data_IF_769106462607
#
_entry.id   IF_769106462607
#
_cell.length_a   1.000
_cell.length_b   1.000
_cell.length_c   1.000
_cell.angle_alpha   90.00
_cell.angle_beta   90.00
_cell.angle_gamma   90.00
#
_symmetry.space_group_name_H-M   'P 1'
#
loop_
_entity.id
_entity.type
_entity.pdbx_description
1 polymer ?
#
# COMPACT_ATOMS: atom_id res chain seq x y z
N UNK A 1 -3.17 11.12 -27.12
CA UNK A 1 -2.94 9.45 -26.61
C UNK A 1 -3.35 9.64 -24.75
N UNK A 2 -4.76 9.80 -24.60
CA UNK A 2 -4.52 9.59 -23.01
C UNK A 2 -3.73 9.07 -22.31
N UNK A 3 -2.80 9.40 -21.75
CA UNK A 3 -2.03 8.09 -21.18
C UNK A 3 -2.73 7.86 -19.26
N UNK A 4 -3.15 6.87 -19.59
CA UNK A 4 -3.97 5.86 -18.63
C UNK A 4 -3.24 4.74 -17.99
N UNK A 5 -3.28 4.89 -16.38
CA UNK A 5 -2.69 3.81 -15.68
C UNK A 5 -3.09 2.14 -15.96
N UNK A 6 -2.25 1.52 -16.00
CA UNK A 6 -2.34 -0.09 -16.71
C UNK A 6 -3.36 -0.52 -15.64
N UNK A 7 -4.45 -1.54 -16.00
CA UNK A 7 -5.08 -2.27 -15.26
C UNK A 7 -4.56 -2.75 -13.96
N UNK A 8 -3.65 -3.39 -14.29
CA UNK A 8 -2.62 -4.21 -13.50
C UNK A 8 -2.16 -3.48 -12.08
N UNK A 9 -1.76 -1.98 -12.60
CA UNK A 9 -1.43 -0.93 -11.66
C UNK A 9 -2.88 -0.58 -10.78
N UNK A 10 -3.80 -0.43 -11.54
CA UNK A 10 -5.23 -0.16 -10.29
C UNK A 10 -5.36 -1.34 -9.19
N UNK A 11 -5.65 -2.86 -10.26
CA UNK A 11 -5.64 -3.97 -9.24
C UNK A 11 -4.59 -3.58 -8.25
N UNK A 12 -3.65 -3.63 -8.36
CA UNK A 12 -2.75 -3.60 -7.30
C UNK A 12 -2.96 -2.35 -6.01
N UNK A 13 -3.21 -1.64 -6.91
CA UNK A 13 -3.21 -0.26 -5.43
C UNK A 13 -4.56 -0.57 -4.95
N UNK A 14 -6.15 -1.09 -5.52
CA UNK A 14 -6.97 -1.38 -4.92
C UNK A 14 -6.76 -2.74 -3.43
N UNK A 15 -6.54 -3.85 -4.59
CA UNK A 15 -6.11 -4.87 -3.32
C UNK A 15 -4.61 -4.35 -2.18
N UNK A 16 -4.00 -3.80 -2.41
CA UNK A 16 -3.18 -3.46 -1.21
C UNK A 16 -4.30 -2.35 0.10
N UNK A 17 -4.93 -1.32 -0.84
CA UNK A 17 -6.01 -0.41 -0.21
C UNK A 17 -6.80 -1.18 0.67
N UNK A 18 -7.73 -2.31 0.17
CA UNK A 18 -7.93 -3.13 0.84
C UNK A 18 -7.73 -3.92 2.08
N UNK A 19 -6.56 -4.78 1.88
CA UNK A 19 -5.74 -5.20 2.68
C UNK A 19 -5.32 -4.47 3.80
N UNK A 20 -4.65 -3.32 3.69
CA UNK A 20 -4.24 -2.58 4.70
C UNK A 20 -5.16 -2.01 5.44
N UNK A 21 -6.80 -1.80 5.23
CA UNK A 21 -8.06 -1.72 5.88
C UNK A 21 -8.42 -2.87 6.60
N UNK A 22 -7.92 -3.74 6.11
CA UNK A 22 -8.65 -5.06 6.80
C UNK A 22 -7.18 -5.51 8.51
N UNK A 23 -6.38 -5.15 7.71
CA UNK A 23 -5.39 -5.48 8.97
C UNK A 23 -5.04 -3.98 9.73
N UNK A 24 -5.65 -3.18 8.89
CA UNK A 24 -5.97 -2.29 10.45
C UNK A 24 -7.13 -2.72 11.34
N UNK A 25 -7.90 -2.72 10.85
CA UNK A 25 -9.34 -2.97 11.60
C UNK A 25 -8.97 -4.68 12.05
N UNK A 26 -8.59 -6.00 11.77
CA UNK A 26 -8.19 -6.85 12.44
C UNK A 26 -6.84 -6.29 13.91
N UNK A 27 -6.18 -5.37 13.74
CA UNK A 27 -5.26 -4.63 14.58
C UNK A 27 -5.97 -4.26 15.56
N UNK A 28 -7.16 -3.82 15.68
CA UNK A 28 -8.03 -2.72 16.57
C UNK A 28 -8.85 -3.83 16.99
N UNK A 29 -9.34 -4.99 16.30
CA UNK A 29 -10.02 -6.26 16.74
C UNK A 29 -9.24 -7.01 18.20
N UNK A 30 -7.88 -6.85 18.12
CA UNK A 30 -7.18 -7.87 18.73
C UNK A 30 -6.74 -7.74 19.89
N UNK A 31 -6.62 -5.85 19.92
CA UNK A 31 -6.61 -5.32 21.26
C UNK A 31 -7.24 -5.80 22.52
N UNK A 32 -8.75 -6.01 22.13
CA UNK A 32 -9.64 -6.48 23.23
C UNK A 32 -9.84 -7.56 23.11
N UNK A 33 -9.17 -8.79 22.53
CA UNK A 33 -9.28 -9.74 23.17
C UNK A 33 -8.58 -10.22 24.28
N UNK A 34 -9.46 -11.77 25.09
CA UNK A 34 -8.62 -12.09 26.16
C UNK A 34 -7.43 -12.91 25.84
N UNK A 35 -6.20 -12.85 26.49
CA UNK A 35 -5.46 -14.01 26.65
C UNK A 35 -5.68 -15.35 26.32
N UNK A 36 -5.32 -15.75 24.96
CA UNK A 36 -6.34 -17.34 24.60
C UNK A 36 -5.70 -18.12 23.61
N UNK A 37 -5.63 -19.16 23.43
CA UNK A 37 -4.89 -19.73 21.96
C UNK A 37 -5.28 -19.40 20.73
N UNK A 38 -6.79 -18.69 20.94
CA UNK A 38 -7.68 -17.94 19.91
C UNK A 38 -6.68 -16.73 19.50
N UNK A 39 -6.89 -15.70 20.41
CA UNK A 39 -5.53 -14.59 20.38
C UNK A 39 -4.18 -14.78 19.68
N UNK A 40 -3.71 -15.81 20.02
CA UNK A 40 -2.26 -16.11 19.56
C UNK A 40 -2.33 -17.06 17.98
N UNK A 41 -3.43 -17.35 17.32
CA UNK A 41 -3.82 -18.05 16.38
C UNK A 41 -3.86 -16.53 15.34
N UNK A 42 -4.99 -16.01 16.11
CA UNK A 42 -4.97 -14.43 15.41
C UNK A 42 -3.88 -13.63 14.62
N UNK A 43 -3.16 -13.53 16.03
CA UNK A 43 -2.27 -12.78 15.90
C UNK A 43 -0.83 -13.33 14.99
N UNK A 44 -0.92 -15.19 14.74
CA UNK A 44 -0.11 -15.36 13.57
C UNK A 44 -0.84 -14.99 12.27
N UNK A 45 -1.97 -15.43 11.97
CA UNK A 45 -2.94 -14.74 10.59
C UNK A 45 -2.21 -13.53 10.50
N UNK A 46 -2.35 -12.35 11.59
CA UNK A 46 -1.94 -10.84 11.28
C UNK A 46 -0.92 -10.54 10.91
N UNK A 47 0.14 -11.50 11.30
CA UNK A 47 1.76 -11.60 10.49
C UNK A 47 1.68 -11.52 9.51
N UNK A 48 1.38 -13.07 9.04
CA UNK A 48 1.19 -13.45 7.57
C UNK A 48 0.65 -12.71 6.74
N UNK A 49 -0.83 -12.47 6.91
CA UNK A 49 -1.54 -11.00 6.26
C UNK A 49 -0.57 -10.29 5.84
N UNK A 50 0.44 -8.97 6.69
CA UNK A 50 0.77 -8.52 6.87
C UNK A 50 1.82 -8.60 5.88
N UNK A 51 2.92 -9.67 5.62
CA UNK A 51 4.19 -9.56 4.73
C UNK A 51 3.11 -10.33 3.27
N UNK A 52 2.09 -10.87 3.47
CA UNK A 52 1.79 -10.99 1.97
C UNK A 52 0.89 -9.53 1.50
N UNK A 53 0.85 -8.67 2.21
CA UNK A 53 0.73 -7.33 1.65
C UNK A 53 1.67 -6.70 1.27
N UNK A 54 3.14 -7.01 2.35
CA UNK A 54 4.07 -6.29 2.17
C UNK A 54 4.87 -6.33 0.76
N UNK A 55 4.73 -8.20 0.36
CA UNK A 55 5.16 -8.39 -0.73
C UNK A 55 4.57 -8.34 -2.34
N UNK A 56 2.90 -7.81 -1.84
CA UNK A 56 1.99 -6.91 -2.96
C UNK A 56 2.66 -5.73 -3.21
N UNK A 57 3.16 -4.77 -2.06
CA UNK A 57 3.34 -3.72 -2.01
C UNK A 57 5.00 -3.47 -2.78
N UNK A 58 5.17 -4.09 -2.67
CA UNK A 58 7.09 -4.29 -3.49
C UNK A 58 6.21 -5.14 -4.83
N UNK A 59 5.81 -5.60 -5.17
CA UNK A 59 5.09 -5.48 -6.78
C UNK A 59 4.62 -4.84 -7.15
N UNK A 60 4.08 -3.90 -6.62
CA UNK A 60 3.29 -2.47 -6.86
C UNK A 60 4.68 -1.44 -7.38
N UNK A 61 5.69 -0.97 -6.16
CA UNK A 61 7.24 -0.58 -6.21
C UNK A 61 7.74 -0.67 -8.18
N UNK A 62 7.89 -2.27 -8.06
CA UNK A 62 8.53 -2.87 -9.17
C UNK A 62 7.84 -2.82 -10.20
N UNK A 63 6.56 -3.29 -10.28
CA UNK A 63 5.44 -2.48 -11.45
C UNK A 63 5.26 -0.79 -11.48
N UNK A 64 5.23 -0.12 -10.98
CA UNK A 64 5.69 1.64 -10.72
C UNK A 64 7.14 2.04 -11.33
N UNK A 65 8.34 0.97 -11.28
CA UNK A 65 9.56 1.50 -11.63
C UNK A 65 9.76 0.85 -13.20
N UNK A 66 8.95 0.09 -13.62
CA UNK A 66 9.14 -0.85 -15.13
C UNK A 66 8.14 0.18 -15.48
N UNK A 67 7.15 0.93 -15.47
CA UNK A 67 5.74 1.39 -16.22
C UNK A 67 5.75 3.03 -15.51
N UNK A 68 6.42 3.49 -16.56
CA UNK A 68 6.68 5.07 -16.24
C UNK A 68 4.87 5.42 -16.11
N UNK A 69 4.47 6.12 -14.53
CA UNK A 69 3.48 7.31 -14.88
C UNK A 69 3.27 7.90 -15.91
N UNK A 70 2.32 8.01 -16.58
CA UNK A 70 1.55 9.08 -17.56
C UNK A 70 2.11 10.56 -17.25
N UNK A 71 2.76 11.05 -17.99
CA UNK A 71 3.21 12.63 -18.10
C UNK A 71 2.31 13.44 -16.97
N UNK A 72 2.66 14.27 -16.12
CA UNK A 72 2.01 15.39 -15.12
C UNK A 72 1.84 16.39 -16.68
N UNK A 73 0.49 17.24 -16.42
CA UNK A 73 0.41 17.98 -17.04
C UNK A 73 1.16 19.04 -17.42
N UNK A 74 1.71 19.60 -18.48
CA UNK A 74 2.61 20.59 -18.50
C UNK A 74 2.66 22.30 -17.92
N UNK A 75 0.97 22.04 -17.63
CA UNK A 75 0.59 23.52 -16.97
C UNK A 75 0.78 23.34 -15.74
N UNK A 76 0.61 22.24 -14.41
CA UNK A 76 0.82 21.60 -13.54
C UNK A 76 2.25 22.51 -12.77
N UNK A 77 1.48 23.37 -12.08
CA UNK A 77 2.44 24.63 -11.15
C UNK A 77 3.95 23.25 -10.36
N UNK A 78 5.30 23.91 -10.43
CA UNK A 78 6.15 23.38 -10.15
C UNK A 78 6.13 22.96 -8.66
N UNK A 79 5.57 23.03 -7.69
CA UNK A 79 5.27 23.51 -5.94
C UNK A 79 4.38 21.78 -6.36
N UNK A 80 3.59 21.96 -6.69
CA UNK A 80 2.58 21.12 -6.74
C UNK A 80 3.12 19.70 -7.19
N UNK A 81 3.71 19.78 -8.53
CA UNK A 81 4.78 19.01 -8.80
C UNK A 81 5.69 17.70 -7.54
N UNK A 82 6.14 18.78 -7.14
CA UNK A 82 7.28 18.86 -6.42
C UNK A 82 6.49 17.96 -4.73
N UNK A 83 5.38 18.26 -4.55
CA UNK A 83 4.74 17.62 -3.55
C UNK A 83 4.33 16.49 -3.71
N UNK A 84 3.28 16.40 -4.76
CA UNK A 84 2.90 15.13 -5.42
C UNK A 84 3.87 13.85 -5.52
N UNK A 85 5.33 13.98 -5.89
CA UNK A 85 6.39 13.42 -5.85
C UNK A 85 6.72 12.78 -4.27
N UNK A 86 6.59 13.89 -3.60
CA UNK A 86 7.30 13.88 -2.41
C UNK A 86 6.09 12.69 -1.34
N UNK A 87 4.73 12.69 -1.56
CA UNK A 87 3.97 12.35 -0.73
C UNK A 87 3.67 11.35 -1.39
N UNK A 88 3.83 10.30 -2.52
CA UNK A 88 4.16 9.09 -3.23
C UNK A 88 5.59 8.37 -2.56
N UNK A 89 6.80 9.37 -2.19
CA UNK A 89 8.24 8.85 -1.81
C UNK A 89 7.59 8.87 -0.38
N UNK A 90 6.92 9.35 0.52
CA UNK A 90 6.96 9.36 1.75
C UNK A 90 5.89 8.18 2.22
N UNK A 91 4.33 7.92 0.88
CA UNK A 91 3.77 6.76 1.35
C UNK A 91 4.63 5.20 0.99
N UNK A 92 5.34 5.33 0.20
CA UNK A 92 6.10 4.31 0.47
C UNK A 92 6.94 3.85 1.08
N UNK A 93 8.07 4.78 1.53
CA UNK A 93 8.78 4.98 2.91
C UNK A 93 7.88 4.39 4.14
N UNK A 94 6.85 4.84 4.50
CA UNK A 94 5.94 4.42 5.51
C UNK A 94 5.76 2.97 5.13
N UNK A 95 5.11 2.72 3.99
CA UNK A 95 4.62 0.93 3.77
C UNK A 95 5.76 0.34 3.72
N UNK A 96 7.07 0.87 3.59
CA UNK A 96 8.39 -0.11 4.05
C UNK A 96 8.96 0.00 5.47
N UNK A 97 8.70 1.22 6.31
CA UNK A 97 9.27 1.24 7.41
C UNK A 97 8.14 0.55 8.19
N UNK A 98 6.75 0.27 7.86
CA UNK A 98 5.68 -0.18 9.11
C UNK A 98 5.78 -2.09 8.77
N UNK A 99 6.12 -2.93 9.21
CA UNK A 99 6.35 -4.37 9.15
C UNK A 99 5.43 -4.82 10.64
#
# INVERSE_FOLDING_TARGET
>A
MTARYTRTAISLHWLIAAGLIGMFCLGLYMTDLPFSPHKLRVYSWHKWAGVTIFVLVLARLAWRLTHPAPALPPTMHPALRASATAAHGLLYGLMLAFR
#
